data_IF_736522838598
#
_entry.id   IF_736522838598
#
_cell.length_a   1.000
_cell.length_b   1.000
_cell.length_c   1.000
_cell.angle_alpha   90.00
_cell.angle_beta   90.00
_cell.angle_gamma   90.00
#
_symmetry.space_group_name_H-M   'P 1'
#
loop_
_entity.id
_entity.type
_entity.pdbx_description
1 polymer ?
#
# COMPACT_ATOMS: atom_id res chain seq x y z
N UNK A 1 -22.35 6.68 13.08
CA UNK A 1 -21.93 5.42 14.25
C UNK A 1 -22.95 4.63 13.69
N UNK A 2 -22.81 3.06 14.20
CA UNK A 2 -24.03 2.37 13.39
C UNK A 2 -25.09 1.98 14.48
N UNK A 3 -26.35 1.35 14.60
CA UNK A 3 -27.00 0.81 14.90
C UNK A 3 -26.76 -0.06 15.46
N UNK A 4 -27.03 -1.10 17.05
CA UNK A 4 -26.87 -2.82 17.22
C UNK A 4 -27.17 -3.28 16.24
N UNK A 5 -26.75 -4.60 16.02
CA UNK A 5 -26.28 -5.62 15.16
C UNK A 5 -25.86 -4.73 13.51
N UNK A 6 -25.08 -3.39 13.96
CA UNK A 6 -24.98 -3.19 12.06
C UNK A 6 -23.63 -3.35 11.50
N UNK A 7 -23.64 -3.66 10.59
CA UNK A 7 -22.29 -4.18 10.00
C UNK A 7 -21.45 -3.54 9.37
N UNK A 8 -20.02 -3.88 10.42
CA UNK A 8 -18.92 -3.24 9.60
C UNK A 8 -17.78 -4.07 9.18
N UNK A 9 -17.61 -3.51 7.63
CA UNK A 9 -16.37 -4.26 6.96
C UNK A 9 -15.26 -2.92 6.78
N UNK A 10 -14.15 -3.78 6.66
CA UNK A 10 -12.93 -3.17 6.32
C UNK A 10 -11.71 -3.96 5.51
N UNK A 11 -11.71 -3.45 4.19
CA UNK A 11 -10.12 -3.85 3.78
C UNK A 11 -9.07 -3.21 3.50
N UNK A 12 -7.62 -3.47 4.29
CA UNK A 12 -6.29 -2.48 4.49
C UNK A 12 -5.11 -3.59 3.79
N UNK A 13 -4.48 -2.81 3.32
CA UNK A 13 -3.08 -3.43 2.74
C UNK A 13 -2.47 -3.57 3.31
N UNK A 14 -1.59 -4.73 3.52
CA UNK A 14 -0.25 -4.87 4.14
C UNK A 14 1.06 -4.70 3.60
N UNK A 15 1.73 -3.21 3.40
CA UNK A 15 2.10 -2.82 2.74
C UNK A 15 3.49 -3.85 3.12
N UNK A 16 4.05 -3.76 4.35
CA UNK A 16 4.67 -4.87 4.99
C UNK A 16 5.14 -6.60 4.59
N UNK A 17 4.46 -6.96 3.55
CA UNK A 17 3.98 -8.01 2.51
C UNK A 17 4.65 -7.57 1.58
N UNK A 18 4.70 -6.79 0.37
CA UNK A 18 4.95 -6.31 -0.89
C UNK A 18 5.83 -6.75 -1.22
N UNK A 19 6.11 -7.58 -2.50
CA UNK A 19 7.48 -8.41 -3.01
C UNK A 19 6.91 -8.14 -4.48
N UNK A 20 7.90 -7.43 -5.29
CA UNK A 20 8.08 -7.67 -7.24
C UNK A 20 9.17 -7.91 -6.95
N UNK A 21 9.09 -8.16 -9.14
CA UNK A 21 9.80 -8.79 -9.65
C UNK A 21 10.10 -7.89 -11.11
N UNK A 22 11.31 -7.86 -12.01
CA UNK A 22 12.48 -8.12 -11.23
C UNK A 22 12.95 -6.66 -9.92
N UNK A 23 13.97 -7.12 -9.48
CA UNK A 23 14.47 -6.56 -8.78
C UNK A 23 15.16 -4.79 -8.82
N UNK A 24 14.73 -3.82 -8.61
CA UNK A 24 15.78 -2.48 -8.95
C UNK A 24 15.79 -1.45 -7.64
N UNK A 25 16.97 -1.20 -7.37
CA UNK A 25 17.29 -0.29 -6.34
C UNK A 25 16.32 1.19 -6.17
N UNK A 26 16.26 1.66 -7.31
CA UNK A 26 15.26 2.72 -6.96
C UNK A 26 14.23 2.49 -6.67
N UNK A 27 13.15 1.07 -6.91
CA UNK A 27 12.12 0.60 -6.56
C UNK A 27 12.26 -0.05 -4.83
N UNK A 28 13.23 0.27 -4.70
CA UNK A 28 13.62 -0.60 -3.14
C UNK A 28 13.66 1.06 -2.36
N UNK A 29 14.21 1.90 -2.87
CA UNK A 29 14.44 2.89 -2.47
C UNK A 29 13.25 3.70 -2.20
N UNK A 30 12.21 3.68 -3.26
CA UNK A 30 10.95 4.05 -3.01
C UNK A 30 10.13 3.47 -1.92
N UNK A 31 9.81 2.43 -1.83
CA UNK A 31 9.49 1.68 -0.55
C UNK A 31 10.40 2.05 0.58
N UNK A 32 11.32 2.18 0.81
CA UNK A 32 11.98 2.56 1.92
C UNK A 32 11.01 4.13 1.87
N UNK A 33 11.09 5.29 1.41
CA UNK A 33 11.03 6.62 1.42
C UNK A 33 9.14 6.62 1.82
N UNK A 34 8.46 5.76 0.76
CA UNK A 34 6.78 5.52 1.24
C UNK A 34 6.67 5.13 3.08
N UNK A 35 7.38 4.69 3.21
CA UNK A 35 7.31 4.49 5.03
C UNK A 35 7.73 4.88 5.68
N UNK A 36 8.38 5.92 5.65
CA UNK A 36 9.11 7.08 6.00
C UNK A 36 8.45 7.94 5.98
N UNK A 37 7.76 8.02 4.75
CA UNK A 37 6.45 9.20 5.21
C UNK A 37 5.34 9.27 5.45
N UNK A 38 4.62 7.67 5.07
CA UNK A 38 3.18 7.58 5.63
C UNK A 38 3.48 7.65 7.55
N UNK A 39 4.70 6.92 7.95
CA UNK A 39 4.74 7.10 9.82
C UNK A 39 4.94 8.70 9.81
N UNK A 40 5.55 9.40 9.36
CA UNK A 40 5.66 10.56 9.88
C UNK A 40 3.83 11.78 9.31
N UNK A 41 3.62 10.69 8.36
CA UNK A 41 2.27 11.21 8.26
C UNK A 41 0.85 10.71 9.32
N UNK A 42 1.77 9.94 10.26
CA UNK A 42 0.76 9.18 11.42
C UNK A 42 0.09 7.69 10.89
N UNK A 43 0.53 7.77 9.06
CA UNK A 43 -0.62 6.65 8.86
C UNK A 43 0.92 5.13 9.62
N UNK A 44 -0.20 3.98 9.67
CA UNK A 44 0.65 2.73 9.80
C UNK A 44 0.52 1.78 8.20
N UNK A 45 1.54 1.59 7.89
CA UNK A 45 1.40 1.11 6.06
C UNK A 45 1.14 -0.31 6.59
N UNK A 46 1.31 -1.30 7.57
CA UNK A 46 1.50 -2.64 7.79
C UNK A 46 -0.15 -2.78 8.63
N UNK A 47 -0.78 -1.73 8.93
CA UNK A 47 -1.95 -1.94 9.04
C UNK A 47 -3.20 -3.09 9.26
N UNK A 48 -2.86 -3.76 7.61
CA UNK A 48 -3.51 -5.21 7.36
C UNK A 48 -3.21 -6.31 8.63
N UNK A 49 -2.28 -6.74 8.73
CA UNK A 49 -1.89 -7.60 9.96
C UNK A 49 -2.35 -6.93 11.31
N UNK A 50 -2.77 -5.89 11.63
CA UNK A 50 -3.40 -5.41 12.80
C UNK A 50 -4.82 -4.93 12.81
N UNK A 51 -5.83 -5.44 11.81
CA UNK A 51 -6.54 -5.31 11.83
C UNK A 51 -7.13 -6.12 12.92
N UNK A 52 -7.04 -7.32 13.23
CA UNK A 52 -7.88 -8.19 14.61
C UNK A 52 -7.43 -7.62 15.89
N UNK A 53 -6.68 -6.61 15.67
CA UNK A 53 -6.15 -6.42 17.21
C UNK A 53 -7.15 -5.28 17.45
N UNK A 54 -7.42 -4.06 16.48
CA UNK A 54 -8.25 -2.77 16.03
C UNK A 54 -9.85 -3.00 16.77
N UNK A 55 -10.37 -4.17 15.69
CA UNK A 55 -11.71 -4.71 15.84
C UNK A 55 -11.36 -5.21 17.62
N UNK A 56 -10.97 -5.99 17.90
CA UNK A 56 -11.30 -6.25 19.60
C UNK A 56 -10.98 -5.21 20.25
N UNK A 57 -10.19 -4.10 20.27
CA UNK A 57 -10.34 -2.97 20.88
C UNK A 57 -11.41 -2.36 20.95
N UNK A 58 -12.27 -2.23 19.90
CA UNK A 58 -13.52 -1.64 19.40
C UNK A 58 -14.99 -2.62 20.28
N UNK A 59 -14.24 -3.42 20.58
CA UNK A 59 -15.96 -4.95 21.44
C UNK A 59 -17.03 -4.97 20.03
N UNK A 60 -16.27 -5.01 19.34
CA UNK A 60 -17.13 -5.94 17.88
C UNK A 60 -17.87 -7.41 18.28
N UNK A 61 -18.61 -7.84 17.93
CA UNK A 61 -19.02 -9.13 17.78
C UNK A 61 -19.02 -9.67 16.51
N UNK A 62 -19.11 -11.06 16.42
CA UNK A 62 -19.19 -11.85 15.02
C UNK A 62 -17.88 -11.35 14.38
N UNK A 63 -16.46 -11.18 14.40
CA UNK A 63 -15.29 -10.81 14.42
C UNK A 63 -14.70 -11.44 13.29
N UNK A 64 -14.87 -11.33 11.95
CA UNK A 64 -14.20 -12.39 11.44
C UNK A 64 -12.86 -11.97 10.28
N UNK A 65 -11.68 -12.17 10.01
CA UNK A 65 -10.76 -11.91 9.44
C UNK A 65 -10.33 -12.96 8.75
N UNK A 66 -9.59 -12.72 7.60
CA UNK A 66 -9.54 -13.27 5.67
C UNK A 66 -8.83 -12.49 5.52
N UNK A 67 -7.63 -13.30 4.61
CA UNK A 67 -6.51 -12.44 4.10
C UNK A 67 -7.11 -12.36 2.51
N UNK A 68 -6.54 -11.57 1.43
CA UNK A 68 -7.37 -11.82 0.21
C UNK A 68 -5.18 -11.40 -0.49
N UNK A 69 -5.14 -11.93 -1.78
CA UNK A 69 -3.94 -11.47 -1.98
C UNK A 69 -3.73 -10.76 -3.31
N UNK A 70 -3.23 -9.68 -3.74
CA UNK A 70 -3.66 -9.00 -4.85
C UNK A 70 -2.52 -9.28 -5.69
N UNK A 71 -2.43 -9.28 -7.17
CA UNK A 71 -0.99 -9.35 -8.18
C UNK A 71 -1.59 -8.81 -9.33
N UNK A 72 -0.45 -8.22 -9.73
CA UNK A 72 -0.19 -7.80 -11.22
C UNK A 72 0.92 -8.16 -11.65
N UNK A 73 0.40 -8.89 -12.87
CA UNK A 73 1.43 -9.95 -13.24
C UNK A 73 0.85 -10.01 -14.89
N UNK A 74 0.05 -9.56 -15.25
CA UNK A 74 -0.55 -9.59 -17.00
C UNK A 74 0.79 -8.31 -17.26
N UNK A 75 1.04 -8.01 -18.58
CA UNK A 75 1.33 -6.33 -19.40
C UNK A 75 0.37 -4.96 -19.09
N UNK A 76 -0.79 -6.01 -19.37
CA UNK A 76 -1.54 -4.51 -18.65
C UNK A 76 -1.93 -3.78 -17.79
N UNK A 77 -1.51 -4.87 -16.37
CA UNK A 77 -1.62 -4.28 -15.15
C UNK A 77 -0.28 -4.07 -14.71
N UNK A 78 0.85 -4.50 -15.18
CA UNK A 78 1.80 -3.91 -14.84
C UNK A 78 2.16 -2.49 -14.84
N UNK A 79 1.88 -2.12 -16.48
CA UNK A 79 1.94 -0.99 -17.10
C UNK A 79 0.99 0.15 -16.48
N UNK A 80 -0.39 -0.47 -16.22
CA UNK A 80 -1.10 0.84 -15.12
C UNK A 80 -0.39 0.70 -14.19
N UNK A 81 0.26 -0.30 -13.27
CA UNK A 81 0.45 0.00 -11.93
C UNK A 81 1.54 1.00 -11.72
N UNK A 82 2.46 0.55 -12.89
CA UNK A 82 3.83 1.45 -12.82
C UNK A 82 3.75 2.50 -13.02
N UNK A 83 2.85 3.03 -13.94
CA UNK A 83 2.58 4.21 -14.44
C UNK A 83 1.79 4.91 -13.39
N UNK A 84 0.87 4.49 -12.52
CA UNK A 84 -0.06 4.79 -11.13
C UNK A 84 1.24 5.69 -10.65
N UNK A 85 2.13 4.41 -9.91
CA UNK A 85 3.50 5.07 -8.72
C UNK A 85 4.12 6.37 -9.69
N UNK A 86 4.44 6.14 -11.16
CA UNK A 86 5.46 7.05 -11.69
C UNK A 86 4.95 8.25 -11.25
N UNK A 87 3.26 8.37 -11.79
CA UNK A 87 3.10 9.57 -11.86
C UNK A 87 2.84 10.46 -10.51
N UNK A 88 2.11 9.74 -9.65
CA UNK A 88 1.94 10.13 -8.42
C UNK A 88 3.23 10.77 -7.73
N UNK A 89 4.22 9.95 -7.83
CA UNK A 89 5.49 10.41 -7.19
C UNK A 89 5.50 12.13 -7.71
N UNK A 90 5.78 11.78 -8.92
CA UNK A 90 5.75 13.54 -9.69
C UNK A 90 4.72 14.98 -9.53
N UNK A 91 3.70 14.01 -9.30
CA UNK A 91 2.29 15.26 -9.54
C UNK A 91 1.79 15.26 -8.26
N UNK A 92 1.98 14.55 -7.11
CA UNK A 92 1.51 14.66 -6.26
C UNK A 92 1.98 15.04 -4.72
N UNK A 93 0.90 14.95 -3.53
CA UNK A 93 1.50 15.00 -2.49
C UNK A 93 2.48 13.81 -1.92
N UNK A 94 2.53 12.28 -2.03
CA UNK A 94 3.23 11.09 -2.36
C UNK A 94 4.60 11.77 -2.56
N UNK A 95 4.97 12.49 -3.74
CA UNK A 95 6.35 13.05 -3.58
C UNK A 95 7.17 13.97 -3.25
N UNK A 96 5.51 15.04 -3.14
CA UNK A 96 6.21 16.52 -2.61
C UNK A 96 7.00 16.34 -0.94
N UNK A 97 6.04 15.63 0.02
CA UNK A 97 5.88 15.54 0.75
C UNK A 97 7.09 14.73 1.35
N UNK A 98 7.81 13.46 0.20
CA UNK A 98 8.89 12.50 0.60
C UNK A 98 10.30 13.93 0.26
N UNK A 99 10.45 15.04 -0.54
CA UNK A 99 11.24 16.47 -0.48
C UNK A 99 10.95 17.20 0.44
N UNK A 100 10.44 17.57 1.47
CA UNK A 100 9.61 18.27 2.06
C UNK A 100 10.26 17.96 3.59
N UNK A 101 10.08 16.69 3.84
CA UNK A 101 10.64 15.69 4.49
C UNK A 101 12.29 15.51 4.84
N UNK A 102 12.49 15.72 3.58
CA UNK A 102 14.60 15.26 3.43
C UNK A 102 14.35 14.07 3.32
N UNK A 103 13.60 13.01 3.07
CA UNK A 103 13.40 11.86 2.71
C UNK A 103 14.29 11.59 1.15
N UNK A 104 14.00 12.69 0.60
CA UNK A 104 14.27 12.36 -1.25
C UNK A 104 14.52 14.07 -1.85
N UNK A 105 15.41 13.83 -2.65
CA UNK A 105 15.51 14.72 -3.49
C UNK A 105 14.61 14.59 -4.59
N UNK A 106 14.42 15.80 -5.95
CA UNK A 106 13.27 15.63 -6.71
C UNK A 106 13.99 14.66 -7.68
N UNK A 107 15.40 14.83 -8.10
CA UNK A 107 15.65 13.93 -9.04
C UNK A 107 15.59 12.50 -8.46
N UNK A 108 15.76 12.03 -7.02
CA UNK A 108 15.48 10.81 -6.40
C UNK A 108 13.94 10.47 -7.34
N UNK A 109 13.09 11.22 -6.91
CA UNK A 109 11.86 10.96 -7.57
C UNK A 109 11.61 10.61 -9.05
N UNK A 110 12.61 11.24 -9.30
CA UNK A 110 12.42 11.38 -11.27
C UNK A 110 13.07 10.02 -11.27
N UNK A 111 14.21 9.44 -10.87
CA UNK A 111 14.84 7.87 -10.93
C UNK A 111 13.72 6.68 -10.54
N UNK A 112 12.95 7.35 -9.66
CA UNK A 112 12.04 5.86 -9.04
C UNK A 112 10.73 6.43 -9.97
N UNK A 113 10.23 7.40 -10.61
CA UNK A 113 9.55 7.11 -11.57
C UNK A 113 10.03 6.33 -12.72
N UNK A 114 11.30 6.93 -13.41
CA UNK A 114 11.83 6.23 -14.44
C UNK A 114 12.08 4.98 -14.30
N UNK A 115 12.23 3.99 -13.09
CA UNK A 115 11.77 2.59 -13.31
C UNK A 115 11.04 1.79 -12.52
N UNK A 116 9.84 2.59 -12.05
CA UNK A 116 8.57 1.74 -12.13
C UNK A 116 7.93 2.01 -13.87
N UNK A 117 8.45 2.82 -14.57
CA UNK A 117 7.88 2.96 -16.10
C UNK A 117 8.59 1.62 -16.51
N UNK A 118 9.97 1.36 -16.59
CA UNK A 118 11.31 0.28 -16.87
C UNK A 118 10.45 -0.86 -16.57
N UNK A 119 10.40 -1.10 -15.40
CA UNK A 119 9.86 -2.30 -14.65
C UNK A 119 8.27 -2.39 -15.05
N UNK A 120 7.80 -2.04 -15.38
CA UNK A 120 6.30 -1.83 -15.95
C UNK A 120 5.92 -2.46 -17.22
N UNK A 121 6.74 -2.41 -18.07
CA UNK A 121 7.26 -3.14 -19.34
C UNK A 121 8.13 -4.03 -19.52
N UNK A 122 8.81 -5.06 -18.31
CA UNK A 122 9.82 -6.14 -18.08
C UNK A 122 8.72 -7.01 -18.68
N UNK A 123 9.18 -7.87 -19.57
CA UNK A 123 8.26 -9.44 -19.82
C UNK A 123 7.77 -9.74 -18.40
N UNK A 124 9.05 -10.16 -17.34
CA UNK A 124 8.53 -10.64 -15.88
C UNK A 124 8.07 -10.02 -15.25
N UNK A 125 7.68 -9.00 -15.62
CA UNK A 125 7.17 -7.45 -14.36
C UNK A 125 6.06 -8.57 -13.21
N UNK A 126 6.25 -8.23 -12.15
CA UNK A 126 5.14 -9.27 -11.38
C UNK A 126 5.02 -7.99 -10.11
N UNK A 127 4.10 -7.66 -9.35
CA UNK A 127 4.35 -7.08 -7.55
C UNK A 127 3.28 -8.14 -7.13
N UNK A 128 3.11 -8.23 -5.61
CA UNK A 128 1.98 -8.60 -5.10
C UNK A 128 2.21 -8.51 -3.76
N UNK A 129 0.95 -7.82 -3.28
CA UNK A 129 0.72 -8.06 -1.39
C UNK A 129 -0.74 -8.72 -0.94
N UNK A 130 -0.22 -9.01 0.31
CA UNK A 130 -1.24 -9.19 1.03
C UNK A 130 -2.51 -8.04 1.52
N UNK A 131 -4.00 -8.17 1.34
CA UNK A 131 -5.02 -7.29 2.11
C UNK A 131 -5.40 -8.34 3.51
N UNK A 132 -5.99 -7.93 4.21
CA UNK A 132 -6.97 -8.36 5.22
C UNK A 132 -8.10 -7.77 5.46
N UNK A 133 -9.06 -8.46 5.28
CA UNK A 133 -10.43 -8.35 4.93
C UNK A 133 -11.03 -8.37 6.27
N UNK A 134 -11.70 -7.37 7.50
CA UNK A 134 -12.25 -7.80 8.91
C UNK A 134 -14.00 -7.33 8.40
N UNK A 135 -14.78 -8.51 9.07
CA UNK A 135 -16.18 -8.66 8.98
C UNK A 135 -16.56 -8.56 10.52
N UNK A 136 -17.41 -7.52 11.02
CA UNK A 136 -17.85 -7.75 12.31
C UNK A 136 -19.08 -6.63 12.07
N UNK A 137 -20.12 -7.44 13.24
CA UNK A 137 -21.17 -6.55 13.98
C UNK A 137 -21.04 -5.08 15.23
N UNK A 138 -21.65 -4.27 15.08
CA UNK A 138 -21.51 -3.54 16.36
C UNK A 138 -22.22 -4.49 17.45
N UNK A 139 -21.84 -4.70 18.77
CA UNK A 139 -22.30 -4.97 19.81
C UNK A 139 -23.27 -4.23 20.07
N UNK A 140 -24.61 -4.85 20.69
CA UNK A 140 -25.99 -4.61 21.01
C UNK A 140 -25.99 -3.39 21.95
#
# INVERSE_FOLDING_TARGET
MLRPDGLIAVREVDWGTMTYWPLDPWIDRFVEVHFKTWYRNGGEPRMGRRLRALFNTAGVSDLRITPAVWCYATPAETVEWGESYAQRLLTSPMGERAVEYGYASRSDLEAMAAAFRAWAVHPDAFWSFLHVEALARKAA
#
